data_IF_923888111812
#
_entry.id   IF_923888111812
#
_cell.length_a   1.000
_cell.length_b   1.000
_cell.length_c   1.000
_cell.angle_alpha   90.00
_cell.angle_beta   90.00
_cell.angle_gamma   90.00
#
_symmetry.space_group_name_H-M   'P 1'
#
loop_
_entity.id
_entity.type
_entity.pdbx_description
1 polymer ?
#
# COMPACT_ATOMS: atom_id res chain seq x y z
N UNK A 1 33.69 6.68 -1.21
CA UNK A 1 32.94 6.86 -2.40
C UNK A 1 32.87 5.41 -2.31
N UNK A 2 31.17 5.33 -1.65
CA UNK A 2 30.64 3.75 -1.95
C UNK A 2 28.98 3.97 -2.49
N UNK A 3 28.51 3.20 -3.70
CA UNK A 3 28.30 2.79 -4.84
C UNK A 3 26.82 3.20 -4.50
N UNK A 4 26.52 4.24 -5.35
CA UNK A 4 25.26 4.72 -5.69
C UNK A 4 24.56 4.13 -6.54
N UNK A 5 24.31 3.04 -6.43
CA UNK A 5 23.69 2.00 -7.31
C UNK A 5 22.55 1.57 -7.48
N UNK A 6 21.98 2.38 -8.47
CA UNK A 6 20.34 1.74 -9.63
C UNK A 6 19.39 1.18 -8.36
N UNK A 7 19.20 0.80 -7.68
CA UNK A 7 17.63 0.24 -6.96
C UNK A 7 16.65 1.55 -6.56
N UNK A 8 15.93 2.35 -7.58
CA UNK A 8 15.19 3.15 -7.49
C UNK A 8 13.68 2.38 -7.40
N UNK A 9 13.71 2.35 -5.71
CA UNK A 9 12.53 2.01 -4.82
C UNK A 9 11.55 1.03 -5.92
N UNK A 10 11.99 -0.31 -5.73
CA UNK A 10 11.13 -1.30 -6.43
C UNK A 10 9.81 -0.95 -7.05
N UNK A 11 9.20 -0.39 -5.50
CA UNK A 11 7.66 -0.39 -5.71
C UNK A 11 7.21 0.79 -6.34
N UNK A 12 7.47 1.63 -6.23
CA UNK A 12 7.80 2.86 -6.81
C UNK A 12 8.13 2.81 -9.06
N UNK A 13 9.07 2.30 -9.10
CA UNK A 13 9.33 1.64 -10.71
C UNK A 13 8.24 0.84 -10.90
N UNK A 14 7.27 0.09 -10.78
CA UNK A 14 6.25 -0.39 -10.75
C UNK A 14 5.23 0.40 -10.34
N UNK A 15 4.79 1.35 -9.85
CA UNK A 15 3.37 2.24 -9.37
C UNK A 15 3.33 3.27 -10.42
N UNK A 16 4.61 4.32 -11.10
CA UNK A 16 4.93 5.16 -11.59
C UNK A 16 4.17 5.01 -13.09
N UNK A 17 4.54 3.74 -13.66
CA UNK A 17 3.17 3.59 -15.04
C UNK A 17 2.01 3.81 -14.75
N UNK A 18 1.39 3.45 -13.86
CA UNK A 18 0.12 3.08 -13.94
C UNK A 18 -0.89 4.33 -12.70
N UNK A 19 0.38 5.20 -12.41
CA UNK A 19 -0.10 7.09 -11.71
C UNK A 19 -0.58 7.51 -12.80
N UNK A 20 -1.51 7.27 -14.40
CA UNK A 20 -1.98 8.06 -15.06
C UNK A 20 -3.36 8.45 -14.81
N UNK A 21 -4.07 9.75 -14.47
CA UNK A 21 -5.26 9.61 -14.02
C UNK A 21 -6.08 10.56 -13.59
N UNK A 22 -6.87 11.20 -13.01
CA UNK A 22 -7.56 11.77 -12.11
C UNK A 22 -6.94 11.18 -10.74
N UNK A 23 -6.59 12.75 -10.06
CA UNK A 23 -6.06 12.33 -8.25
C UNK A 23 -6.71 10.79 -7.68
N UNK A 24 -8.06 10.93 -7.61
CA UNK A 24 -8.77 9.99 -6.99
C UNK A 24 -8.59 8.66 -7.52
N UNK A 25 -8.70 8.61 -8.74
CA UNK A 25 -8.67 6.90 -9.19
C UNK A 25 -6.99 6.83 -9.11
N UNK A 26 -6.21 7.62 -9.07
CA UNK A 26 -3.90 7.03 -8.81
C UNK A 26 -4.31 6.61 -7.22
N UNK A 27 -5.63 7.30 -6.46
CA UNK A 27 -5.31 6.75 -5.21
C UNK A 27 -6.14 5.65 -5.12
N UNK A 28 -6.74 5.29 -5.81
CA UNK A 28 -7.71 3.99 -5.65
C UNK A 28 -6.78 2.91 -5.72
N UNK A 29 -6.40 3.06 -6.97
CA UNK A 29 -5.24 2.09 -7.83
C UNK A 29 -3.94 1.54 -7.11
N UNK A 30 -3.09 2.82 -6.31
CA UNK A 30 -2.30 2.72 -5.69
C UNK A 30 -3.09 1.68 -4.16
N UNK A 31 -4.09 2.25 -3.19
CA UNK A 31 -4.68 1.77 -2.60
C UNK A 31 -4.99 0.18 -2.60
N UNK A 32 -5.30 -0.39 -4.40
CA UNK A 32 -5.89 -1.62 -4.37
C UNK A 32 -4.47 -2.45 -4.67
N UNK A 33 -3.76 -2.23 -4.72
CA UNK A 33 -2.07 -2.53 -5.71
C UNK A 33 -1.39 -3.07 -4.49
N UNK A 34 -1.69 -2.01 -3.26
CA UNK A 34 -0.51 -2.45 -2.11
C UNK A 34 -1.69 -3.05 -1.08
N UNK A 35 -2.87 -3.31 -1.06
CA UNK A 35 -3.62 -3.80 -0.26
C UNK A 35 -3.97 -5.48 -0.74
N UNK A 36 -3.47 -5.72 -1.69
CA UNK A 36 -3.31 -6.97 -2.22
C UNK A 36 -1.88 -7.57 -2.40
N UNK A 37 -0.81 -7.18 -2.11
CA UNK A 37 0.83 -7.18 -2.35
C UNK A 37 1.10 -7.15 -0.90
N UNK A 38 0.73 -6.26 -0.06
CA UNK A 38 0.98 -5.80 1.17
C UNK A 38 0.41 -6.31 2.38
N UNK A 39 -1.09 -5.66 2.13
CA UNK A 39 -2.43 -5.71 3.62
C UNK A 39 -2.78 -6.90 3.23
N UNK A 40 -2.83 -7.46 2.59
CA UNK A 40 -3.81 -9.36 2.44
C UNK A 40 -2.38 -10.49 3.37
N UNK A 41 -1.49 -10.31 3.00
CA UNK A 41 -0.18 -11.20 3.46
C UNK A 41 0.16 -10.56 4.63
N UNK A 42 0.31 -9.48 4.77
CA UNK A 42 0.79 -9.26 6.29
C UNK A 42 -0.43 -9.31 7.11
N UNK A 43 -1.46 -9.22 6.39
CA UNK A 43 -2.66 -9.09 8.18
C UNK A 43 -3.30 -10.77 8.46
N UNK A 44 -2.14 -11.79 6.94
CA UNK A 44 -2.94 -13.35 7.14
C UNK A 44 -1.62 -13.27 7.96
N UNK A 45 -0.24 -13.27 7.86
CA UNK A 45 0.61 -13.44 9.19
C UNK A 45 0.15 -13.25 10.50
N UNK A 46 0.09 -12.24 10.13
CA UNK A 46 -0.47 -11.39 11.70
C UNK A 46 -1.25 -12.27 12.26
N UNK A 47 -2.48 -12.83 11.70
CA UNK A 47 -3.33 -13.84 11.78
C UNK A 47 -3.09 -15.07 12.79
N UNK A 48 -1.92 -15.51 11.70
CA UNK A 48 -1.44 -17.37 12.05
C UNK A 48 -0.38 -16.72 13.18
N UNK A 49 0.21 -15.57 13.28
CA UNK A 49 1.55 -15.29 14.18
C UNK A 49 1.08 -15.22 15.93
N UNK A 50 0.17 -14.12 15.91
CA UNK A 50 -0.29 -13.66 16.81
C UNK A 50 -1.87 -14.17 17.40
N UNK A 51 -1.55 -14.21 18.86
CA UNK A 51 -3.20 -14.76 19.47
C UNK A 51 -3.82 -13.62 19.19
N UNK A 52 -4.63 -13.53 18.51
CA UNK A 52 -5.70 -12.28 17.76
C UNK A 52 -7.25 -12.48 17.05
N UNK A 53 -7.84 -12.11 17.86
CA UNK A 53 -9.06 -12.01 17.05
C UNK A 53 -8.97 -12.10 15.57
N UNK A 54 -10.13 -12.51 15.02
CA UNK A 54 -10.75 -13.07 13.73
C UNK A 54 -11.23 -11.15 13.08
N UNK A 55 -11.96 -10.76 14.25
CA UNK A 55 -13.06 -9.49 14.10
C UNK A 55 -11.99 -8.49 14.07
N UNK A 56 -10.56 -8.57 14.89
CA UNK A 56 -9.67 -7.44 15.39
C UNK A 56 -8.83 -7.66 13.93
N UNK A 57 -8.09 -8.54 13.16
CA UNK A 57 -7.20 -8.50 11.98
C UNK A 57 -8.11 -8.15 10.64
N UNK A 58 -9.48 -8.42 11.15
CA UNK A 58 -10.70 -7.46 9.86
C UNK A 58 -10.72 -6.07 10.09
N UNK A 59 -10.86 -5.79 11.05
CA UNK A 59 -10.96 -4.53 11.76
C UNK A 59 -9.43 -3.61 11.08
N UNK A 60 -8.60 -4.33 11.56
CA UNK A 60 -7.13 -3.84 10.92
C UNK A 60 -6.77 -3.44 9.22
N UNK A 61 -7.82 -4.84 8.76
CA UNK A 61 -7.49 -5.11 7.11
C UNK A 61 -8.01 -3.48 6.95
N UNK A 62 -9.13 -3.38 6.79
CA UNK A 62 -10.48 -2.80 6.53
C UNK A 62 -9.89 -0.87 6.83
N UNK A 63 -9.12 -0.63 7.79
CA UNK A 63 -8.67 0.23 8.45
C UNK A 63 -7.23 0.62 8.10
N UNK A 64 -6.34 -0.43 7.43
CA UNK A 64 -5.22 -0.05 6.64
C UNK A 64 -5.39 0.14 5.12
N UNK A 65 -6.41 -0.11 4.78
CA UNK A 65 -7.06 0.04 3.38
C UNK A 65 -7.60 1.52 3.65
N UNK A 66 -7.89 1.98 4.01
CA UNK A 66 -8.43 3.09 4.56
C UNK A 66 -6.98 4.04 4.59
N UNK A 67 -6.66 3.99 5.21
CA UNK A 67 -5.08 4.45 5.46
C UNK A 67 -4.32 4.63 4.36
N UNK A 68 -4.21 3.52 3.86
CA UNK A 68 -3.10 3.64 2.28
C UNK A 68 -3.92 4.63 1.02
N UNK A 69 -4.92 4.71 0.99
CA UNK A 69 -5.98 5.13 0.34
C UNK A 69 -6.18 6.64 0.71
N UNK A 70 -6.07 6.94 1.87
CA UNK A 70 -5.88 8.79 2.02
C UNK A 70 -3.86 9.04 1.60
N UNK A 71 -3.56 8.24 2.26
CA UNK A 71 -1.67 8.15 1.92
C UNK A 71 -2.07 8.37 0.22
N UNK A 72 -2.46 7.36 -0.55
CA UNK A 72 -1.98 7.48 -1.92
C UNK A 72 -2.65 8.59 -2.31
N UNK A 73 -3.84 9.27 -1.75
CA UNK A 73 -5.03 11.00 -2.24
C UNK A 73 -3.82 11.77 -1.67
N UNK A 74 -2.93 12.12 -0.49
CA UNK A 74 -1.90 12.73 -0.59
C UNK A 74 -0.88 13.00 -1.18
N UNK A 75 -0.10 11.85 -1.83
CA UNK A 75 0.66 11.37 -2.69
C UNK A 75 0.27 12.16 -4.04
N UNK A 76 -0.64 11.87 -4.19
CA UNK A 76 -1.35 11.87 -5.66
C UNK A 76 -1.34 13.78 -5.74
N UNK A 77 -1.84 14.34 -4.59
CA UNK A 77 -1.65 16.09 -4.57
C UNK A 77 -0.54 16.70 -4.38
N UNK A 78 0.53 15.99 -3.61
CA UNK A 78 1.76 16.65 -3.45
C UNK A 78 2.90 16.79 -4.61
N UNK A 79 1.95 16.31 -5.56
CA UNK A 79 2.94 16.13 -6.51
C UNK A 79 2.72 17.26 -7.70
#
# INVERSE_FOLDING_TARGET
MFFYNKNKFLLWGLLKPHLKGDEIHKALHFAKIYFIIATIPGMFITYTSFQVSLPMVLLWTITGYIEVFVAGYIFAKVK
#
